data_IF_670370826884
#
_entry.id   IF_670370826884
#
_cell.length_a   1.000
_cell.length_b   1.000
_cell.length_c   1.000
_cell.angle_alpha   90.00
_cell.angle_beta   90.00
_cell.angle_gamma   90.00
#
_symmetry.space_group_name_H-M   'P 1'
#
loop_
_entity.id
_entity.type
_entity.pdbx_description
1 polymer ?
#
# COMPACT_ATOMS: atom_id res chain seq x y z
N UNK A 1 -9.56 -3.60 22.67
CA UNK A 1 -8.67 -4.20 22.41
C UNK A 1 -7.20 -3.64 23.20
N UNK A 2 -7.08 -4.21 24.21
CA UNK A 2 -5.80 -3.59 25.32
C UNK A 2 -4.68 -3.53 24.80
N UNK A 3 -3.78 -4.89 23.64
CA UNK A 3 -2.70 -4.66 22.97
C UNK A 3 -3.02 -3.83 22.20
N UNK A 4 -3.97 -3.78 21.06
CA UNK A 4 -4.02 -2.31 19.91
C UNK A 4 -3.76 -0.94 21.19
N UNK A 5 -4.29 -0.55 22.32
CA UNK A 5 -4.17 0.41 22.66
C UNK A 5 -2.88 0.67 23.28
N UNK A 6 -2.18 -0.04 23.72
CA UNK A 6 -0.96 -0.40 24.28
C UNK A 6 0.47 0.14 23.49
N UNK A 7 -0.14 -0.46 21.64
CA UNK A 7 0.52 -0.16 20.72
C UNK A 7 0.81 1.15 20.28
N UNK A 8 -0.69 2.02 20.22
CA UNK A 8 -1.16 3.00 20.02
C UNK A 8 -0.52 4.13 20.70
N UNK A 9 -0.59 4.16 21.73
CA UNK A 9 0.25 4.56 23.18
C UNK A 9 1.89 4.60 22.46
N UNK A 10 2.29 3.60 22.48
CA UNK A 10 3.94 3.12 22.13
C UNK A 10 4.67 4.30 21.38
N UNK A 11 3.63 4.14 20.12
CA UNK A 11 4.20 4.84 19.03
C UNK A 11 3.59 6.30 18.91
N UNK A 12 2.44 6.55 19.54
CA UNK A 12 2.47 8.13 19.68
C UNK A 12 1.32 8.02 18.57
N UNK A 13 -0.12 7.43 18.14
CA UNK A 13 -0.68 7.47 16.99
C UNK A 13 -2.42 7.40 18.31
N UNK A 14 -3.08 7.82 17.59
CA UNK A 14 -4.37 8.13 17.62
C UNK A 14 -5.30 7.33 16.47
N UNK A 15 -5.88 5.97 16.68
CA UNK A 15 -6.45 5.18 15.71
C UNK A 15 -7.92 6.03 15.38
N UNK A 16 -8.02 6.01 14.13
CA UNK A 16 -8.82 6.71 13.37
C UNK A 16 -9.61 5.21 12.60
N UNK A 17 -10.72 5.00 12.24
CA UNK A 17 -11.24 4.02 11.70
C UNK A 17 -12.98 4.59 11.02
N UNK A 18 -12.29 4.10 9.67
CA UNK A 18 -14.26 4.12 8.89
C UNK A 18 -14.80 3.63 9.49
N UNK A 19 -16.11 4.57 9.67
CA UNK A 19 -17.73 3.78 9.95
C UNK A 19 -18.75 4.14 8.65
N UNK A 20 -19.68 3.83 9.42
CA UNK A 20 -21.23 3.57 8.01
C UNK A 20 -21.14 4.54 8.05
N UNK A 21 -21.06 5.79 8.37
CA UNK A 21 -21.46 7.12 7.62
C UNK A 21 -20.08 8.00 6.96
N UNK A 22 -19.11 7.16 7.44
CA UNK A 22 -16.97 7.34 6.50
C UNK A 22 -17.85 7.63 4.91
N UNK A 23 -18.58 7.65 4.00
CA UNK A 23 -18.99 7.78 2.86
C UNK A 23 -17.97 6.78 2.17
N UNK A 24 -17.66 7.22 0.81
CA UNK A 24 -16.70 5.99 0.04
C UNK A 24 -15.22 6.01 0.08
N UNK A 25 -14.59 6.31 1.41
CA UNK A 25 -13.37 6.06 1.74
C UNK A 25 -13.05 4.31 1.72
N UNK A 26 -13.75 3.71 1.84
CA UNK A 26 -13.81 2.17 1.63
C UNK A 26 -13.76 1.74 0.21
N UNK A 27 -14.45 2.39 -1.16
CA UNK A 27 -14.55 2.14 -1.85
C UNK A 27 -13.19 2.64 -2.77
N UNK A 28 -12.84 3.78 -2.16
CA UNK A 28 -11.00 4.48 -2.53
C UNK A 28 -9.89 3.32 -2.46
N UNK A 29 -9.93 2.87 -1.25
CA UNK A 29 -9.05 2.29 -0.31
C UNK A 29 -9.25 0.81 -1.29
N UNK A 30 -10.54 0.27 -1.57
CA UNK A 30 -10.59 -1.12 -2.22
C UNK A 30 -10.18 -1.40 -3.95
N UNK A 31 -11.00 0.24 -4.17
CA UNK A 31 -9.88 0.65 -5.86
C UNK A 31 -8.61 0.60 -5.77
N UNK A 32 -8.09 1.04 -4.84
CA UNK A 32 -6.34 1.78 -5.10
C UNK A 32 -5.53 0.55 -4.89
N UNK A 33 -6.17 -0.75 -3.73
CA UNK A 33 -5.41 -1.73 -3.92
C UNK A 33 -5.79 -2.83 -4.85
N UNK A 34 -6.89 -2.94 -5.60
CA UNK A 34 -7.62 -3.60 -7.10
C UNK A 34 -5.92 -2.62 -8.01
N UNK A 35 -5.89 -1.28 -8.05
CA UNK A 35 -5.16 -0.86 -9.31
C UNK A 35 -3.86 -1.10 -8.78
N UNK A 36 -3.16 -1.08 -7.80
CA UNK A 36 -1.93 -1.23 -7.25
C UNK A 36 -1.25 -2.47 -7.40
N UNK A 37 -2.02 -4.15 -6.98
CA UNK A 37 -2.14 -5.32 -7.32
C UNK A 37 -1.79 -5.60 -9.29
N UNK A 38 -2.69 -5.29 -9.70
CA UNK A 38 -2.89 -5.36 -11.12
C UNK A 38 -1.74 -4.78 -11.64
N UNK A 39 -1.53 -3.55 -11.18
CA UNK A 39 -0.24 -2.81 -12.12
C UNK A 39 0.93 -3.84 -11.75
N UNK A 40 1.38 -4.02 -10.38
CA UNK A 40 2.67 -4.73 -10.10
C UNK A 40 2.70 -6.76 -10.95
N UNK A 41 1.31 -7.06 -10.92
CA UNK A 41 1.56 -8.57 -11.79
C UNK A 41 1.24 -8.70 -13.14
N UNK A 42 0.66 -6.90 -13.71
CA UNK A 42 1.09 -7.43 -15.27
C UNK A 42 2.65 -7.09 -15.22
N UNK A 43 3.25 -6.18 -14.47
CA UNK A 43 4.74 -5.90 -14.88
C UNK A 43 5.49 -7.25 -14.18
N UNK A 44 5.22 -8.14 -13.50
CA UNK A 44 5.73 -9.43 -12.99
C UNK A 44 5.34 -10.09 -14.07
N UNK A 45 4.61 -10.41 -15.19
CA UNK A 45 4.41 -11.36 -16.18
C UNK A 45 5.60 -11.62 -17.47
N UNK A 46 5.78 -10.26 -17.36
CA UNK A 46 6.96 -9.71 -18.22
C UNK A 46 8.53 -10.57 -17.78
N UNK A 47 8.45 -10.87 -17.22
CA UNK A 47 9.63 -11.20 -16.17
C UNK A 47 9.76 -12.93 -15.81
N UNK A 48 10.87 -13.64 -16.23
CA UNK A 48 10.79 -14.76 -15.65
C UNK A 48 11.77 -14.70 -14.64
N UNK A 49 11.14 -15.70 -13.09
CA UNK A 49 11.87 -15.78 -11.46
C UNK A 49 12.01 -17.28 -11.61
N UNK A 50 13.35 -17.46 -10.97
CA UNK A 50 14.00 -19.00 -10.85
C UNK A 50 14.01 -19.32 -9.31
N UNK A 51 13.30 -18.46 -8.22
CA UNK A 51 13.44 -18.16 -6.97
C UNK A 51 12.57 -17.39 -6.12
N UNK A 52 11.89 -17.83 -5.41
CA UNK A 52 10.88 -16.74 -4.26
C UNK A 52 11.76 -15.25 -4.05
N UNK A 53 12.91 -16.28 -3.87
CA UNK A 53 14.14 -14.48 -3.39
C UNK A 53 14.27 -13.83 -4.67
N UNK A 54 14.58 -13.93 -5.66
CA UNK A 54 14.24 -13.55 -6.40
C UNK A 54 13.26 -12.68 -6.79
N UNK A 55 11.79 -12.82 -7.16
CA UNK A 55 10.45 -12.36 -6.91
C UNK A 55 10.64 -11.66 -6.01
N UNK A 56 11.20 -12.12 -4.57
CA UNK A 56 10.55 -10.92 -3.37
C UNK A 56 11.70 -9.96 -3.70
N UNK A 57 12.96 -9.88 -4.25
CA UNK A 57 14.02 -8.42 -4.58
C UNK A 57 13.39 -8.01 -5.60
N UNK A 58 12.40 -8.25 -6.96
CA UNK A 58 11.97 -7.73 -7.86
C UNK A 58 10.46 -7.13 -7.06
N UNK A 59 9.79 -8.04 -6.69
CA UNK A 59 8.27 -6.79 -6.12
C UNK A 59 9.05 -5.70 -4.98
N UNK A 60 10.12 -6.26 -4.45
CA UNK A 60 10.78 -4.63 -3.30
C UNK A 60 10.92 -3.63 -4.13
N UNK A 61 11.88 -3.73 -5.61
CA UNK A 61 12.31 -2.43 -5.99
C UNK A 61 11.42 -2.24 -6.77
N UNK A 62 10.19 -3.12 -7.78
CA UNK A 62 9.22 -2.46 -8.40
C UNK A 62 8.17 -1.85 -7.31
N UNK A 63 7.80 -1.90 -6.41
CA UNK A 63 7.26 -1.18 -5.54
C UNK A 63 7.44 0.17 -5.10
N UNK A 64 9.01 0.23 -4.70
CA UNK A 64 9.78 1.64 -4.76
C UNK A 64 9.56 2.48 -6.19
N UNK A 65 9.82 1.24 -7.20
CA UNK A 65 9.64 2.62 -8.58
C UNK A 65 8.38 3.09 -8.32
N UNK A 66 7.35 2.25 -8.32
CA UNK A 66 5.83 3.02 -8.40
C UNK A 66 5.51 3.86 -7.48
N UNK A 67 5.87 4.08 -6.13
CA UNK A 67 5.92 4.97 -5.21
C UNK A 67 6.00 6.43 -5.96
N UNK A 68 7.41 6.40 -6.34
CA UNK A 68 8.40 7.21 -7.37
C UNK A 68 7.05 8.01 -8.30
N UNK A 69 7.01 6.63 -9.32
CA UNK A 69 6.11 7.19 -10.78
C UNK A 69 5.08 7.68 -10.09
N UNK A 70 4.05 6.96 -9.05
CA UNK A 70 2.78 7.61 -8.61
C UNK A 70 2.34 8.40 -7.94
N UNK A 71 1.81 10.01 -7.82
CA UNK A 71 1.63 10.90 -7.09
C UNK A 71 0.34 10.42 -5.92
N UNK A 72 0.78 10.88 -4.44
CA UNK A 72 -0.13 10.46 -4.04
C UNK A 72 -1.17 10.93 -3.80
N UNK A 73 -2.55 10.25 -3.51
CA UNK A 73 -3.83 11.25 -4.09
C UNK A 73 -4.63 12.09 -3.43
N UNK A 74 -3.58 12.07 -1.93
CA UNK A 74 -4.36 13.24 -1.30
C UNK A 74 -2.88 13.94 -0.98
N UNK A 75 -2.01 13.93 -1.06
CA UNK A 75 -0.94 14.73 -0.57
C UNK A 75 0.50 14.91 -1.67
N UNK A 76 0.51 15.43 -3.11
CA UNK A 76 0.98 15.47 -3.95
C UNK A 76 2.51 16.05 -4.10
N UNK A 77 3.23 15.88 -2.95
CA UNK A 77 4.92 15.94 -2.31
C UNK A 77 5.41 14.51 -1.59
N UNK A 78 4.75 13.46 -1.20
CA UNK A 78 4.68 12.26 -0.68
C UNK A 78 6.08 11.64 -1.40
N UNK A 79 5.82 11.28 -2.58
CA UNK A 79 6.43 10.74 -3.45
C UNK A 79 7.99 12.10 -3.75
N UNK A 80 8.97 11.17 -3.86
CA UNK A 80 10.54 11.62 -3.55
C UNK A 80 10.65 12.08 -5.04
#
# INVERSE_FOLDING_TARGET
NARFAVMCAHYLFDPDFCNVAAGWEKGIVEKNVQDSRRRIWLDAQDCQFHSFEELNAWLGQRCRALWNELTHPQYSGLSD
#
